data_IF_057802826970
#
_entry.id   IF_057802826970
#
_cell.length_a   1.000
_cell.length_b   1.000
_cell.length_c   1.000
_cell.angle_alpha   90.00
_cell.angle_beta   90.00
_cell.angle_gamma   90.00
#
_symmetry.space_group_name_H-M   'P 1'
#
loop_
_entity.id
_entity.type
_entity.pdbx_description
1 polymer ?
#
# COMPACT_ATOMS: atom_id res chain seq x y z
N UNK A 1 -16.36 -2.33 16.06
CA UNK A 1 -17.58 -2.06 14.52
C UNK A 1 -16.89 -2.06 13.86
N UNK A 2 -15.60 -1.34 12.97
CA UNK A 2 -14.85 -1.52 11.59
C UNK A 2 -14.69 -2.50 11.45
N UNK A 3 -13.86 -3.36 12.17
CA UNK A 3 -13.29 -4.90 11.71
C UNK A 3 -14.83 -5.81 11.37
N UNK A 4 -15.85 -5.71 12.07
CA UNK A 4 -17.20 -6.62 11.70
C UNK A 4 -17.37 -6.17 10.61
N UNK A 5 -17.72 -4.99 10.27
CA UNK A 5 -18.45 -4.54 9.08
C UNK A 5 -17.40 -4.75 7.71
N UNK A 6 -15.95 -4.86 7.62
CA UNK A 6 -15.32 -5.44 6.97
C UNK A 6 -15.12 -6.47 6.75
N UNK A 7 -15.26 -7.40 8.10
CA UNK A 7 -15.32 -8.92 7.97
C UNK A 7 -16.75 -9.57 7.30
N UNK A 8 -17.70 -8.85 7.37
CA UNK A 8 -19.18 -9.45 7.02
C UNK A 8 -19.37 -8.69 5.39
N UNK A 9 -18.62 -7.39 5.04
CA UNK A 9 -18.68 -6.83 4.04
C UNK A 9 -17.50 -7.50 3.00
N UNK A 10 -16.72 -7.19 3.44
CA UNK A 10 -15.69 -7.60 2.37
C UNK A 10 -14.80 -9.27 2.81
N UNK A 11 -15.20 -10.10 3.78
CA UNK A 11 -14.49 -11.10 3.89
C UNK A 11 -13.04 -11.32 4.65
N UNK A 12 -12.54 -9.85 5.12
CA UNK A 12 -11.32 -9.59 5.29
C UNK A 12 -11.17 -10.30 7.03
N UNK A 13 -11.11 -11.47 7.23
CA UNK A 13 -10.90 -12.16 8.81
C UNK A 13 -9.44 -11.90 9.77
N UNK A 14 -8.53 -11.44 9.12
CA UNK A 14 -7.41 -11.03 9.21
C UNK A 14 -7.28 -9.44 10.17
N UNK A 15 -8.48 -8.57 9.51
CA UNK A 15 -8.49 -6.98 10.22
C UNK A 15 -9.38 -7.01 11.52
N UNK A 16 -8.10 -6.09 12.11
CA UNK A 16 -8.06 -5.53 13.09
C UNK A 16 -7.52 -4.08 13.11
N UNK A 17 -8.84 -3.18 13.51
CA UNK A 17 -8.43 -1.83 13.45
C UNK A 17 -9.12 -1.15 14.78
N UNK A 18 -7.99 -0.99 15.19
CA UNK A 18 -8.17 -0.52 16.66
C UNK A 18 -8.05 1.42 16.24
N UNK A 19 -7.74 2.06 15.44
CA UNK A 19 -8.08 3.21 15.14
C UNK A 19 -8.41 3.61 13.54
N UNK A 20 -9.02 4.93 13.34
CA UNK A 20 -9.53 4.93 11.73
C UNK A 20 -8.25 5.64 11.29
N UNK A 21 -7.13 6.30 12.06
CA UNK A 21 -6.26 7.07 11.32
C UNK A 21 -5.00 5.98 11.02
N UNK A 22 -5.45 4.58 11.30
CA UNK A 22 -3.82 3.79 11.02
C UNK A 22 -2.70 4.28 11.70
N UNK A 23 -2.36 5.09 12.28
CA UNK A 23 -1.44 5.69 13.32
C UNK A 23 -0.86 4.32 14.36
N UNK A 24 -1.97 4.02 15.39
CA UNK A 24 -1.97 3.09 16.14
C UNK A 24 -1.10 1.63 15.35
N UNK A 25 -0.36 0.89 16.11
CA UNK A 25 0.74 0.06 16.23
C UNK A 25 -0.44 -0.85 16.36
N UNK A 26 -1.36 -1.36 16.98
CA UNK A 26 -2.33 -2.33 17.15
C UNK A 26 -3.28 -2.80 16.02
N UNK A 27 -3.11 -1.71 14.83
CA UNK A 27 -3.92 -1.76 13.73
C UNK A 27 -3.64 -3.18 12.48
N UNK A 28 -4.18 -4.22 12.43
CA UNK A 28 -3.65 -4.90 11.77
C UNK A 28 -4.35 -5.56 10.55
N UNK A 29 -3.64 -5.80 9.29
CA UNK A 29 -4.66 -6.19 8.15
C UNK A 29 -3.28 -6.69 7.12
N UNK A 30 -3.90 -8.44 6.74
CA UNK A 30 -2.71 -8.68 5.99
C UNK A 30 -2.83 -8.24 4.41
N UNK A 31 -1.92 -8.74 3.62
CA UNK A 31 -1.58 -8.07 2.53
C UNK A 31 -2.93 -9.16 1.68
N UNK A 32 -3.42 -10.06 1.52
CA UNK A 32 -4.59 -10.65 1.12
C UNK A 32 -6.00 -10.55 1.47
N UNK A 33 -6.10 -10.22 2.86
CA UNK A 33 -7.49 -9.18 2.79
C UNK A 33 -7.47 -8.16 2.31
N UNK A 34 -6.64 -7.14 2.32
CA UNK A 34 -6.44 -5.85 1.75
C UNK A 34 -6.90 -6.15 0.44
N UNK A 35 -6.00 -7.07 -0.31
CA UNK A 35 -6.59 -7.13 -2.27
C UNK A 35 -8.20 -7.79 -1.99
N UNK A 36 -8.17 -8.23 -1.16
CA UNK A 36 -9.92 -9.02 -1.08
C UNK A 36 -10.73 -7.78 -1.07
N UNK A 37 -10.73 -7.05 0.38
CA UNK A 37 -11.21 -5.49 -0.18
C UNK A 37 -11.40 -4.82 -0.97
N UNK A 38 -10.28 -4.54 -1.90
CA UNK A 38 -9.63 -3.73 -2.70
C UNK A 38 -10.96 -4.62 -4.42
N UNK A 39 -10.36 -5.87 -4.45
CA UNK A 39 -11.20 -6.57 -5.28
C UNK A 39 -13.15 -6.16 -5.10
N UNK A 40 -13.48 -6.38 -4.24
CA UNK A 40 -15.00 -6.36 -3.86
C UNK A 40 -15.38 -4.70 -3.59
N UNK A 41 -14.34 -3.86 -3.73
CA UNK A 41 -14.77 -2.62 -3.72
C UNK A 41 -14.25 -1.81 -4.92
N UNK A 42 -13.87 -2.19 -5.84
CA UNK A 42 -13.78 -2.12 -7.54
C UNK A 42 -15.03 -1.60 -7.88
N UNK A 43 -16.08 -2.46 -7.60
CA UNK A 43 -16.97 -1.81 -7.95
C UNK A 43 -18.02 -0.65 -7.28
N UNK A 44 -17.88 -0.35 -6.58
CA UNK A 44 -17.57 0.98 -5.74
C UNK A 44 -17.24 2.23 -6.17
N UNK A 45 -17.90 2.81 -6.90
CA UNK A 45 -17.31 4.40 -7.30
C UNK A 45 -16.68 5.28 -7.16
N UNK A 46 -17.58 5.18 -5.46
CA UNK A 46 -16.73 6.21 -4.35
C UNK A 46 -15.46 6.01 -3.47
N UNK A 47 -14.95 4.73 -3.31
CA UNK A 47 -13.90 4.23 -3.03
C UNK A 47 -12.99 4.22 -4.43
N UNK A 48 -13.02 4.07 -5.45
CA UNK A 48 -11.64 4.20 -6.48
C UNK A 48 -11.46 5.60 -6.74
N UNK A 49 -12.77 6.51 -7.06
CA UNK A 49 -12.85 7.97 -6.82
C UNK A 49 -11.69 8.47 -5.40
N UNK A 50 -11.14 7.71 -4.51
CA UNK A 50 -10.67 8.18 -3.42
C UNK A 50 -9.33 7.87 -3.35
N UNK A 51 -8.59 7.19 -4.71
CA UNK A 51 -7.50 6.56 -5.32
C UNK A 51 -6.51 7.56 -6.02
N UNK A 52 -5.57 7.89 -5.62
CA UNK A 52 -4.62 8.96 -6.50
C UNK A 52 -4.33 8.69 -7.49
N UNK A 53 -3.77 8.89 -8.72
CA UNK A 53 -3.28 8.45 -9.81
C UNK A 53 -1.29 8.87 -9.31
N UNK A 54 -1.05 7.57 -9.43
CA UNK A 54 0.40 8.10 -8.76
C UNK A 54 1.39 7.80 -10.08
N UNK A 55 2.23 8.42 -10.57
CA UNK A 55 3.35 7.91 -11.47
C UNK A 55 4.58 7.28 -11.38
N UNK A 56 4.27 6.09 -12.44
CA UNK A 56 5.37 4.87 -11.84
C UNK A 56 6.94 5.85 -11.66
N UNK A 57 7.98 5.03 -11.10
CA UNK A 57 9.00 5.41 -11.09
C UNK A 57 9.81 4.29 -11.04
N UNK A 58 11.56 4.62 -11.83
CA UNK A 58 12.30 3.44 -11.71
C UNK A 58 13.10 3.48 -10.59
N UNK A 59 13.83 2.66 -11.04
CA UNK A 59 14.53 2.06 -9.55
C UNK A 59 15.79 3.37 -9.62
N UNK A 60 15.86 4.58 -9.88
CA UNK A 60 16.82 6.05 -9.86
C UNK A 60 15.81 6.83 -9.00
N UNK A 61 14.52 6.73 -9.22
CA UNK A 61 13.27 7.49 -8.64
C UNK A 61 12.96 7.92 -9.52
N UNK A 62 13.39 8.05 -10.81
CA UNK A 62 12.35 9.20 -11.85
C UNK A 62 11.69 8.18 -12.53
N UNK A 63 10.59 9.48 -12.90
CA UNK A 63 9.63 8.82 -13.49
C UNK A 63 9.89 7.64 -14.99
N UNK A 64 9.01 6.43 -14.23
CA UNK A 64 9.07 5.81 -15.57
C UNK A 64 8.19 5.90 -16.69
N UNK A 65 9.41 6.02 -18.01
CA UNK A 65 8.76 5.88 -19.52
C UNK A 65 8.04 4.71 -19.79
N UNK A 66 8.44 3.59 -19.49
CA UNK A 66 7.36 2.44 -19.74
C UNK A 66 6.41 1.93 -19.41
N UNK A 67 5.88 2.94 -18.38
CA UNK A 67 4.93 2.28 -18.00
C UNK A 67 3.29 3.09 -19.09
N UNK A 68 2.66 2.50 -19.57
CA UNK A 68 1.61 2.93 -20.32
C UNK A 68 0.32 3.58 -19.75
N UNK A 69 0.47 3.43 -18.08
CA UNK A 69 -0.74 3.96 -17.01
C UNK A 69 -0.10 4.05 -15.80
N UNK A 70 -0.08 5.12 -15.16
CA UNK A 70 -0.10 5.29 -13.94
C UNK A 70 -0.92 3.85 -13.06
N UNK A 71 -1.00 3.87 -11.82
CA UNK A 71 -1.49 2.97 -10.65
C UNK A 71 -2.12 4.34 -10.18
N UNK A 72 -3.27 3.84 -9.56
CA UNK A 72 -4.43 4.12 -8.80
C UNK A 72 -4.56 3.79 -7.35
N UNK A 73 -3.51 4.17 -6.56
CA UNK A 73 -3.39 3.78 -4.74
C UNK A 73 -3.68 5.09 -4.29
N UNK A 74 -3.17 4.22 -2.80
CA UNK A 74 -3.29 4.93 -1.53
C UNK A 74 -2.10 4.42 -0.81
N UNK A 75 -1.25 5.62 -0.65
CA UNK A 75 -0.07 5.57 0.47
C UNK A 75 -0.42 5.76 1.99
N UNK A 76 0.49 4.86 2.58
CA UNK A 76 0.41 5.23 4.27
C UNK A 76 1.65 5.17 4.72
N UNK A 77 1.85 5.93 5.64
CA UNK A 77 3.63 6.14 5.50
C UNK A 77 4.02 6.27 7.00
N UNK A 78 4.57 5.28 8.18
CA UNK A 78 4.99 5.95 9.76
C UNK A 78 6.39 5.49 9.30
N UNK A 79 6.59 6.18 10.37
CA UNK A 79 8.29 5.74 11.01
C UNK A 79 8.59 3.99 11.01
N UNK A 80 9.70 3.50 9.62
CA UNK A 80 9.61 2.51 9.17
C UNK A 80 8.41 1.57 9.21
N UNK A 81 7.59 2.23 8.35
CA UNK A 81 6.57 1.13 7.68
C UNK A 81 5.87 1.97 6.37
N UNK A 82 5.95 1.46 5.37
CA UNK A 82 5.35 1.75 4.03
C UNK A 82 4.31 1.01 3.55
N UNK A 83 3.35 1.48 3.19
CA UNK A 83 1.69 0.58 2.56
C UNK A 83 1.61 1.16 1.24
N UNK A 84 1.14 0.61 0.60
CA UNK A 84 1.15 0.62 -1.07
C UNK A 84 -0.32 -0.55 -1.18
N UNK A 85 -1.48 0.45 -1.45
CA UNK A 85 -2.84 -0.53 -2.01
C UNK A 85 -3.37 0.10 -2.87
N UNK A 86 -3.58 -0.57 -3.92
CA UNK A 86 -4.94 -0.03 -5.53
C UNK A 86 -4.71 -1.02 -6.07
N UNK A 87 -4.62 -0.38 -7.42
CA UNK A 87 -4.94 -0.70 -8.59
C UNK A 87 -3.81 -0.48 -9.75
N UNK A 88 -3.68 -1.54 -10.52
CA UNK A 88 -2.72 -1.29 -11.55
C UNK A 88 -2.88 -1.69 -12.44
N UNK A 89 -3.03 -1.09 -14.05
CA UNK A 89 -3.02 -1.72 -15.14
C UNK A 89 -1.90 -2.42 -16.08
N UNK A 90 -1.88 -3.45 -16.15
CA UNK A 90 -0.81 -4.38 -17.04
C UNK A 90 -1.22 -3.44 -18.58
N UNK A 91 0.26 -3.90 -18.99
CA UNK A 91 0.69 -3.53 -20.19
C UNK A 91 -0.61 -4.14 -22.24
N UNK A 92 -1.14 -5.16 -20.72
CA UNK A 92 -2.49 -5.80 -21.83
C UNK A 92 -3.96 -5.02 -21.47
N UNK A 93 -3.90 -4.14 -20.65
CA UNK A 93 -5.34 -3.51 -20.28
C UNK A 93 -5.66 -4.28 -19.22
N UNK A 94 -5.48 -4.96 -19.10
CA UNK A 94 -6.29 -6.04 -17.80
C UNK A 94 -5.41 -4.94 -16.08
N UNK A 95 -6.60 -4.97 -15.56
CA UNK A 95 -6.50 -4.49 -14.18
C UNK A 95 -5.61 -5.29 -13.37
N UNK A 96 -5.06 -4.92 -12.26
CA UNK A 96 -4.99 -5.86 -11.05
C UNK A 96 -5.14 -5.37 -9.57
N UNK A 97 -5.97 -5.72 -9.11
CA UNK A 97 -5.45 -4.99 -7.32
C UNK A 97 -4.77 -5.70 -6.82
N UNK A 98 -3.86 -4.58 -5.84
CA UNK A 98 -2.55 -5.31 -4.99
C UNK A 98 -2.38 -4.54 -3.52
N UNK A 99 -1.69 -4.97 -2.41
CA UNK A 99 -1.24 -4.41 -1.74
C UNK A 99 0.25 -5.25 -1.52
N UNK A 100 0.89 -3.99 -0.72
CA UNK A 100 2.20 -4.02 -0.54
C UNK A 100 2.39 -3.54 0.68
N UNK A 101 2.71 -4.12 1.82
CA UNK A 101 3.42 -3.85 3.29
C UNK A 101 4.74 -3.59 3.23
N UNK A 102 5.21 -2.86 3.66
CA UNK A 102 6.80 -2.97 4.12
C UNK A 102 6.91 -2.27 5.66
N UNK A 103 7.41 -3.24 6.76
CA UNK A 103 8.05 -2.67 7.93
C UNK A 103 8.77 -3.17 8.92
N UNK A 104 9.69 -2.47 9.14
CA UNK A 104 10.86 -2.80 10.12
C UNK A 104 10.15 -2.96 11.64
N UNK A 105 9.22 -3.62 11.85
CA UNK A 105 8.61 -3.66 13.61
C UNK A 105 9.63 -3.37 14.88
N UNK A 106 10.54 -3.60 14.71
CA UNK A 106 11.60 -3.93 15.56
C UNK A 106 12.27 -2.31 15.81
N UNK A 107 12.93 -1.84 14.60
CA UNK A 107 13.05 -0.76 14.89
C UNK A 107 12.26 0.77 15.41
N UNK A 108 10.78 0.08 14.56
CA UNK A 108 9.81 1.46 15.18
C UNK A 108 9.24 0.80 16.45
N UNK A 109 9.39 -0.41 17.09
CA UNK A 109 9.18 -0.24 18.63
C UNK A 109 9.81 0.12 18.90
N UNK A 110 11.90 0.35 19.01
CA UNK A 110 12.44 1.18 19.65
C UNK A 110 12.87 2.39 19.45
N UNK A 111 11.64 3.42 18.78
CA UNK A 111 11.94 4.75 18.51
C UNK A 111 11.08 5.43 19.90
N UNK A 112 12.13 6.27 20.91
CA UNK A 112 12.36 6.82 21.99
C UNK A 112 10.86 7.81 21.57
N UNK A 113 9.96 8.19 22.23
CA UNK A 113 8.80 8.94 22.33
C UNK A 113 9.61 10.32 22.27
N UNK A 114 10.52 10.95 22.66
CA UNK A 114 10.96 12.57 22.34
C UNK A 114 11.80 12.70 20.64
N UNK A 115 11.58 11.46 20.05
CA UNK A 115 12.52 11.33 18.60
C UNK A 115 10.95 10.64 17.26
N UNK A 116 9.85 10.51 18.38
CA UNK A 116 8.55 9.82 17.24
C UNK A 116 8.39 11.20 16.01
N UNK A 117 9.03 12.21 16.14
CA UNK A 117 8.73 13.17 15.06
C UNK A 117 9.53 12.98 13.59
N UNK A 118 10.55 12.30 14.14
CA UNK A 118 11.68 12.14 13.17
C UNK A 118 13.31 11.11 13.08
N UNK A 119 12.32 10.32 13.90
CA UNK A 119 13.51 9.21 14.32
C UNK A 119 14.71 9.09 13.17
N UNK A 120 16.00 8.91 13.72
CA UNK A 120 17.42 8.47 12.94
C UNK A 120 17.22 7.98 11.95
N UNK A 121 17.20 7.87 10.72
CA UNK A 121 17.22 6.64 9.69
C UNK A 121 15.53 6.29 8.74
N UNK A 122 14.48 7.00 9.68
CA UNK A 122 13.36 6.38 8.77
C UNK A 122 13.10 6.82 7.85
N UNK A 123 13.57 8.13 7.38
CA UNK A 123 13.55 8.89 6.14
C UNK A 123 13.97 7.65 5.19
N UNK A 124 15.12 7.50 5.25
CA UNK A 124 15.78 6.56 4.03
C UNK A 124 15.25 5.47 4.05
N UNK A 125 15.19 4.99 5.46
CA UNK A 125 14.37 3.27 4.82
C UNK A 125 13.53 3.60 4.17
N UNK A 126 12.37 4.40 4.87
CA UNK A 126 10.97 4.68 3.33
C UNK A 126 11.18 4.78 2.72
N UNK A 127 12.30 5.50 1.92
CA UNK A 127 12.14 5.84 0.75
C UNK A 127 12.93 4.31 -0.19
N UNK A 128 13.63 3.77 0.31
CA UNK A 128 13.75 2.39 0.22
C UNK A 128 12.83 1.63 0.08
N UNK A 129 12.09 1.30 1.26
CA UNK A 129 10.76 0.62 1.20
C UNK A 129 10.01 1.04 0.08
N UNK A 130 9.85 2.15 -0.38
CA UNK A 130 8.82 2.61 -1.61
C UNK A 130 10.00 2.25 -2.99
N UNK A 131 11.40 2.46 -3.30
CA UNK A 131 11.94 2.01 -4.08
C UNK A 131 11.56 0.72 -4.49
N UNK A 132 11.64 -0.40 -3.34
CA UNK A 132 11.24 -1.51 -3.77
C UNK A 132 9.70 -2.01 -4.01
N UNK A 133 8.43 -1.26 -3.55
CA UNK A 133 7.38 -0.79 -4.11
C UNK A 133 7.11 -0.68 -5.31
N UNK A 134 7.77 0.31 -5.69
CA UNK A 134 7.42 0.24 -7.53
C UNK A 134 8.71 -0.37 -8.31
N UNK A 135 9.43 -1.06 -7.95
CA UNK A 135 10.20 -1.92 -8.51
C UNK A 135 9.06 -3.59 -8.61
N UNK A 136 8.52 -4.04 -7.74
CA UNK A 136 7.16 -4.87 -7.90
C UNK A 136 6.60 -4.93 -8.52
N UNK A 137 5.82 -3.59 -8.50
CA UNK A 137 4.46 -2.71 -9.60
C UNK A 137 4.87 -2.69 -10.72
N UNK A 138 6.24 -1.99 -11.41
CA UNK A 138 7.04 -2.67 -12.54
C UNK A 138 6.79 -4.19 -12.69
N UNK A 139 7.72 -4.87 -12.46
CA UNK A 139 7.63 -6.31 -12.75
C UNK A 139 6.23 -7.04 -13.11
N UNK A 140 5.18 -6.42 -12.54
CA UNK A 140 3.96 -7.02 -12.32
C UNK A 140 3.25 -6.46 -13.42
N UNK A 141 3.39 -5.38 -13.63
CA UNK A 141 2.45 -4.72 -15.02
C UNK A 141 3.31 -5.38 -16.37
N UNK A 142 4.44 -6.20 -16.21
CA UNK A 142 4.98 -7.06 -17.53
C UNK A 142 5.27 -8.39 -17.07
N UNK A 143 4.70 -9.02 -16.07
CA UNK A 143 4.78 -10.26 -15.93
C UNK A 143 3.61 -11.07 -15.99
N UNK A 144 2.18 -10.27 -15.49
CA UNK A 144 1.26 -10.85 -15.97
C UNK A 144 -0.32 -10.27 -17.31
N UNK A 145 0.31 -10.39 -17.93
CA UNK A 145 0.49 -10.24 -19.46
C UNK A 145 -0.70 -10.99 -20.00
N UNK A 146 -1.08 -12.06 -19.43
CA UNK A 146 -2.27 -12.93 -19.97
C UNK A 146 -3.16 -13.08 -18.82
#
# INVERSE_FOLDING_TARGET
>A
QMSRWARDRFGASGLSLVDHSGLSDRSRITADDMVRILIKARESTELYALLKDIKMRNAKGNLARSAPTGFRAKTGTLNFVAGLGGYVTTASGRELAFAIFSADRTRRALIPVAQRERPKGASSWNRRAKILQYKMLNRWCHKYRS
#
